data_IF_533480733973
#
_entry.id   IF_533480733973
#
_cell.length_a   1.000
_cell.length_b   1.000
_cell.length_c   1.000
_cell.angle_alpha   90.00
_cell.angle_beta   90.00
_cell.angle_gamma   90.00
#
_symmetry.space_group_name_H-M   'P 1'
#
loop_
_entity.id
_entity.type
_entity.pdbx_description
1 polymer ?
#
# COMPACT_ATOMS: atom_id res chain seq x y z
N UNK A 1 -14.39 5.21 -23.08
CA UNK A 1 -13.64 6.06 -21.43
C UNK A 1 -13.83 4.56 -20.64
N UNK A 2 -12.39 3.61 -20.52
CA UNK A 2 -12.62 2.98 -19.17
C UNK A 2 -12.57 4.04 -17.81
N UNK A 3 -13.48 3.64 -17.00
CA UNK A 3 -13.52 4.66 -16.06
C UNK A 3 -12.19 4.08 -14.89
N UNK A 4 -11.51 4.76 -14.82
CA UNK A 4 -10.71 4.57 -13.62
C UNK A 4 -11.06 4.53 -12.14
N UNK A 5 -11.98 4.91 -12.17
CA UNK A 5 -12.90 5.17 -10.58
C UNK A 5 -12.33 3.30 -9.90
N UNK A 6 -13.12 2.66 -10.90
CA UNK A 6 -12.88 1.34 -9.82
C UNK A 6 -11.30 1.32 -9.08
N UNK A 7 -10.38 1.55 -10.07
CA UNK A 7 -9.14 1.51 -9.51
C UNK A 7 -8.84 2.27 -8.12
N UNK A 8 -9.25 2.88 -7.78
CA UNK A 8 -9.77 3.85 -6.45
C UNK A 8 -10.06 3.47 -5.60
N UNK A 9 -11.86 2.53 -5.56
CA UNK A 9 -12.00 2.23 -4.82
C UNK A 9 -11.72 0.39 -3.75
N UNK A 10 -11.82 0.48 -2.67
CA UNK A 10 -10.79 0.14 -1.44
C UNK A 10 -11.95 -1.78 -2.10
N UNK A 11 -10.72 -2.36 -2.17
CA UNK A 11 -11.49 -4.11 -2.82
C UNK A 11 -12.14 -4.34 -1.56
N UNK A 12 -11.16 -4.42 0.32
CA UNK A 12 -11.90 -4.73 1.33
C UNK A 12 -10.88 -3.79 2.54
N UNK A 13 -11.17 -4.44 3.67
CA UNK A 13 -10.19 -4.29 4.72
C UNK A 13 -9.51 -5.15 5.59
N UNK A 14 -8.46 -5.08 5.78
CA UNK A 14 -7.35 -5.69 6.68
C UNK A 14 -7.31 -5.01 7.94
N UNK A 15 -6.98 -5.47 9.18
CA UNK A 15 -6.68 -5.19 10.48
C UNK A 15 -5.53 -4.40 10.59
N UNK A 16 -5.10 -3.39 11.70
CA UNK A 16 -3.93 -2.68 11.88
C UNK A 16 -2.98 -3.99 11.94
N UNK A 17 -3.13 -4.80 12.40
CA UNK A 17 -2.37 -6.00 13.29
C UNK A 17 -1.50 -6.59 11.32
N UNK A 18 -2.48 -7.53 11.02
CA UNK A 18 -2.45 -7.78 9.52
C UNK A 18 -1.67 -6.86 8.69
N UNK A 19 -2.19 -5.06 8.79
CA UNK A 19 -1.02 -4.61 7.92
C UNK A 19 0.25 -4.51 8.11
N UNK A 20 0.19 -4.44 9.51
CA UNK A 20 1.11 -3.92 10.07
C UNK A 20 2.71 -4.96 9.85
N UNK A 21 1.76 -6.68 9.76
CA UNK A 21 2.40 -7.51 9.71
C UNK A 21 3.03 -7.88 7.99
N UNK A 22 1.89 -7.32 7.21
CA UNK A 22 2.05 -7.17 6.03
C UNK A 22 3.71 -6.64 5.65
N UNK A 23 3.25 -5.25 6.02
CA UNK A 23 4.20 -4.31 5.58
C UNK A 23 5.59 -4.81 6.11
N UNK A 24 5.64 -5.01 7.11
CA UNK A 24 7.21 -5.77 8.13
C UNK A 24 7.76 -6.65 7.22
N UNK A 25 6.54 -8.07 6.39
CA UNK A 25 7.13 -9.02 5.31
C UNK A 25 7.74 -8.63 4.22
N UNK A 26 7.34 -7.60 3.70
CA UNK A 26 7.61 -6.67 2.57
C UNK A 26 8.69 -6.03 2.36
N UNK A 27 9.13 -5.24 3.65
CA UNK A 27 10.53 -4.50 4.08
C UNK A 27 11.58 -5.89 4.11
N UNK A 28 11.05 -6.85 5.00
CA UNK A 28 11.77 -7.65 5.06
C UNK A 28 12.32 -8.50 4.07
N UNK A 29 11.18 -8.12 2.77
CA UNK A 29 11.67 -9.51 1.43
C UNK A 29 12.67 -8.20 0.31
N UNK A 30 12.17 -7.22 0.47
CA UNK A 30 12.33 -6.33 -0.69
C UNK A 30 13.67 -5.27 -0.22
N UNK A 31 14.86 -5.60 -1.28
CA UNK A 31 15.95 -4.56 -0.48
C UNK A 31 15.44 -2.90 -1.14
N UNK A 32 15.73 -2.23 -0.12
CA UNK A 32 15.83 -1.08 -0.33
C UNK A 32 14.30 0.19 0.17
N UNK A 33 13.38 -0.99 0.54
CA UNK A 33 12.11 -0.54 0.92
C UNK A 33 11.69 0.10 1.90
N UNK A 34 12.69 -0.37 2.63
CA UNK A 34 12.96 0.28 3.88
C UNK A 34 13.18 1.86 4.30
N UNK A 35 14.40 1.91 3.18
CA UNK A 35 14.69 3.50 2.62
C UNK A 35 13.53 4.26 2.10
N UNK A 36 12.59 3.38 1.34
CA UNK A 36 11.62 4.31 0.55
C UNK A 36 10.54 4.88 1.33
N UNK A 37 10.26 3.88 1.99
CA UNK A 37 9.26 4.27 2.63
C UNK A 37 9.86 5.79 4.03
N UNK A 38 10.73 5.33 4.67
CA UNK A 38 11.48 5.94 5.28
C UNK A 38 11.86 7.52 4.81
N UNK A 39 11.76 7.93 3.58
CA UNK A 39 12.28 9.09 3.18
C UNK A 39 10.86 9.80 2.26
N UNK A 40 9.75 8.54 2.17
CA UNK A 40 8.99 8.92 0.97
C UNK A 40 7.47 9.15 2.14
N UNK A 41 7.29 8.60 3.02
CA UNK A 41 6.39 8.38 3.93
C UNK A 41 6.05 9.23 5.39
N UNK A 42 5.08 9.79 6.05
CA UNK A 42 4.71 10.01 7.97
C UNK A 42 4.32 8.48 8.28
N UNK A 43 4.04 8.45 9.33
CA UNK A 43 3.25 7.39 9.94
C UNK A 43 1.92 7.68 10.58
N UNK A 44 1.21 6.56 10.45
CA UNK A 44 -0.20 6.64 10.23
C UNK A 44 -0.97 7.14 11.49
N UNK A 45 -2.36 7.24 11.51
CA UNK A 45 -3.03 7.78 12.85
C UNK A 45 -3.22 6.29 13.07
N UNK A 46 -3.76 6.44 14.33
CA UNK A 46 -4.49 5.45 15.31
C UNK A 46 -5.48 4.74 14.12
N UNK A 47 -5.70 3.57 13.62
CA UNK A 47 -7.24 2.84 13.28
C UNK A 47 -7.51 1.74 13.56
N UNK A 48 -8.12 1.26 13.68
CA UNK A 48 -8.23 -0.57 13.91
C UNK A 48 -8.09 -1.21 12.91
N UNK A 49 -8.24 -0.66 11.56
CA UNK A 49 -8.89 -1.31 10.50
C UNK A 49 -8.24 -0.07 9.04
N UNK A 50 -7.59 -0.75 8.24
CA UNK A 50 -7.00 -0.15 7.01
C UNK A 50 -8.08 -0.89 5.76
N UNK A 51 -8.09 0.32 5.16
CA UNK A 51 -8.39 -0.25 3.00
C UNK A 51 -7.30 -0.99 2.52
N UNK A 52 -8.07 -2.24 1.94
CA UNK A 52 -6.78 -2.93 0.62
C UNK A 52 -7.64 -2.76 -0.89
N UNK A 53 -6.49 -2.31 -1.40
CA UNK A 53 -6.86 -2.44 -2.63
C UNK A 53 -6.28 -3.18 -4.01
N UNK A 54 -6.84 -3.85 -5.18
CA UNK A 54 -6.12 -4.74 -6.04
C UNK A 54 -5.06 -3.53 -6.79
N UNK A 55 -3.81 -4.25 -6.77
CA UNK A 55 -2.93 -3.57 -7.46
C UNK A 55 -3.72 -3.60 -9.35
N UNK A 56 -2.95 -2.63 -9.69
CA UNK A 56 -3.62 -2.31 -10.96
C UNK A 56 -2.52 -2.35 -12.16
N UNK A 57 -1.66 -2.75 -11.30
CA UNK A 57 -0.42 -3.46 -12.42
C UNK A 57 -1.30 -4.78 -13.32
N UNK A 58 -0.75 -4.63 -14.50
CA UNK A 58 -1.19 -5.76 -15.18
C UNK A 58 -0.63 -7.41 -14.96
N UNK A 59 -1.07 -8.16 -14.89
CA UNK A 59 -0.43 -9.71 -14.56
C UNK A 59 -0.15 -9.54 -12.61
N UNK A 60 0.04 -8.51 -11.93
CA UNK A 60 0.23 -8.47 -10.80
C UNK A 60 -1.14 -8.75 -10.09
N UNK A 61 -1.48 -9.99 -9.15
CA UNK A 61 -2.34 -9.92 -8.78
C UNK A 61 -2.50 -9.88 -7.05
N UNK A 62 -1.20 -9.37 -6.38
CA UNK A 62 -1.03 -8.73 -5.60
C UNK A 62 -2.52 -7.66 -4.75
N UNK A 63 -2.14 -7.70 -3.88
CA UNK A 63 -2.94 -6.27 -2.64
C UNK A 63 -1.86 -5.67 -2.75
N UNK A 64 -2.40 -4.26 -2.21
CA UNK A 64 -1.51 -3.03 -1.79
C UNK A 64 -2.49 -2.67 -0.14
N UNK A 65 -1.05 -2.61 0.59
CA UNK A 65 -1.23 -2.37 2.22
C UNK A 65 -0.79 -1.24 1.88
N UNK A 66 -1.85 -0.34 3.40
CA UNK A 66 -0.99 0.89 3.45
C UNK A 66 0.33 0.83 4.53
N UNK A 67 0.78 1.50 3.94
CA UNK A 67 2.31 1.83 4.61
C UNK A 67 2.99 3.32 5.07
N UNK A 68 1.90 4.33 5.14
CA UNK A 68 2.00 5.53 5.67
C UNK A 68 0.87 6.39 4.62
N UNK A 69 1.26 7.40 5.05
CA UNK A 69 1.01 8.78 4.28
C UNK A 69 1.71 9.43 3.36
N UNK A 70 2.09 9.33 2.29
CA UNK A 70 2.74 10.45 1.69
C UNK A 70 3.41 11.59 2.09
N UNK A 71 4.60 11.84 2.07
CA UNK A 71 4.71 13.63 2.86
C UNK A 71 4.57 14.68 1.97
N UNK A 72 4.32 14.56 1.12
CA UNK A 72 4.25 15.39 0.01
C UNK A 72 2.93 15.88 -0.76
N UNK A 73 2.14 14.47 -0.56
CA UNK A 73 0.89 14.47 -1.47
C UNK A 73 -0.44 14.17 -1.23
N UNK A 74 -0.27 14.42 0.24
CA UNK A 74 -1.77 14.25 1.21
C UNK A 74 -3.06 12.61 1.15
N UNK A 75 -1.89 11.88 0.19
CA UNK A 75 -2.30 10.77 -0.39
C UNK A 75 -1.95 9.44 0.68
N UNK A 76 -2.51 8.38 0.65
CA UNK A 76 -2.41 7.30 1.24
C UNK A 76 -1.36 6.29 0.22
N UNK A 77 -0.18 6.04 1.50
CA UNK A 77 0.83 5.47 0.27
C UNK A 77 0.77 3.43 0.59
N UNK A 78 0.81 2.93 -0.50
CA UNK A 78 0.40 1.41 -0.58
C UNK A 78 1.66 0.83 -1.40
N UNK A 79 1.81 -0.34 -0.64
CA UNK A 79 2.92 -1.02 -1.04
C UNK A 79 2.05 -2.21 -1.97
N UNK A 80 2.18 -2.51 -3.14
CA UNK A 80 2.05 -4.08 -3.59
C UNK A 80 2.61 -5.39 -2.99
N UNK A 81 1.88 -6.03 -2.62
CA UNK A 81 2.81 -7.24 -2.00
C UNK A 81 2.32 -8.36 -3.11
N UNK A 82 2.33 -8.39 -4.58
CA UNK A 82 2.56 -9.36 -5.67
C UNK A 82 3.46 -8.81 -5.78
N UNK A 83 3.82 -9.75 -6.95
CA UNK A 83 5.01 -9.64 -7.80
C UNK A 83 5.99 -8.50 -8.57
N UNK A 84 5.47 -7.79 -8.71
CA UNK A 84 5.26 -6.04 -9.10
C UNK A 84 6.35 -5.49 -8.08
N UNK A 85 5.85 -5.39 -6.89
CA UNK A 85 6.88 -4.55 -6.17
C UNK A 85 6.84 -3.46 -5.75
N UNK A 86 5.74 -3.00 -6.74
CA UNK A 86 5.39 -1.35 -7.35
C UNK A 86 4.69 -0.85 -5.54
N UNK A 87 4.83 0.46 -5.55
CA UNK A 87 4.19 1.66 -5.10
C UNK A 87 3.23 2.62 -5.22
N UNK A 88 2.34 2.93 -4.22
CA UNK A 88 0.89 3.35 -5.47
C UNK A 88 0.20 4.37 -4.54
N UNK A 89 -0.46 5.44 -4.86
CA UNK A 89 -1.03 6.60 -4.33
C UNK A 89 -2.36 6.55 -4.26
N UNK A 90 -3.63 6.48 -2.79
CA UNK A 90 -4.25 6.53 -2.68
C UNK A 90 -5.09 7.38 -2.04
#
# INVERSE_FOLDING_TARGET
MTSNVAQNYPYTSETEGDRAAAIARLVGSRDGLAATLKAETTPLDANDRWWVWKCPTKGCNGLLHVAGYAVDKHAVYVVCDGTCGKTFLR
#
